data_IF_266417012986
#
_entry.id   IF_266417012986
#
_cell.length_a   1.000
_cell.length_b   1.000
_cell.length_c   1.000
_cell.angle_alpha   90.00
_cell.angle_beta   90.00
_cell.angle_gamma   90.00
#
_symmetry.space_group_name_H-M   'P 1'
#
loop_
_entity.id
_entity.type
_entity.pdbx_description
1 polymer ?
#
# COMPACT_ATOMS: atom_id res chain seq x y z
N UNK A 1 29.57 -22.59 -57.11
CA UNK A 1 29.29 -23.29 -56.53
C UNK A 1 29.54 -22.58 -54.91
N UNK A 2 30.21 -22.36 -54.28
CA UNK A 2 30.93 -21.45 -53.02
C UNK A 2 29.70 -20.39 -52.31
N UNK A 3 29.30 -19.68 -53.81
CA UNK A 3 28.66 -18.55 -52.75
C UNK A 3 27.50 -19.32 -52.51
N UNK A 4 26.65 -20.18 -52.88
CA UNK A 4 25.26 -20.86 -52.79
C UNK A 4 25.58 -21.63 -51.27
N UNK A 5 26.89 -22.09 -50.68
CA UNK A 5 27.44 -22.85 -49.45
C UNK A 5 27.51 -21.84 -48.74
N UNK A 6 27.93 -20.47 -49.05
CA UNK A 6 28.38 -19.81 -47.89
C UNK A 6 27.09 -18.60 -47.34
N UNK A 7 25.90 -18.54 -48.72
CA UNK A 7 24.58 -18.12 -48.48
C UNK A 7 23.95 -19.05 -47.68
N UNK A 8 23.93 -20.25 -47.87
CA UNK A 8 23.01 -21.73 -46.95
C UNK A 8 23.81 -21.25 -45.65
N UNK A 9 24.98 -21.81 -45.38
CA UNK A 9 25.43 -21.43 -43.92
C UNK A 9 25.42 -20.05 -43.04
N UNK A 10 25.01 -18.90 -43.58
CA UNK A 10 24.83 -17.46 -43.30
C UNK A 10 23.18 -17.90 -43.04
N UNK A 11 22.20 -18.46 -44.14
CA UNK A 11 20.78 -18.49 -43.27
C UNK A 11 20.84 -19.79 -42.32
N UNK A 12 21.70 -20.85 -42.40
CA UNK A 12 21.38 -21.73 -41.09
C UNK A 12 21.79 -20.80 -39.98
N UNK A 13 22.98 -20.32 -39.75
CA UNK A 13 23.11 -19.39 -38.74
C UNK A 13 22.15 -18.18 -37.98
N UNK A 14 21.83 -18.15 -39.29
CA UNK A 14 20.58 -16.64 -38.75
C UNK A 14 18.87 -17.34 -38.50
N UNK A 15 19.08 -18.62 -38.84
CA UNK A 15 18.09 -19.34 -38.15
C UNK A 15 18.08 -19.78 -36.96
N UNK A 16 19.27 -20.16 -36.58
CA UNK A 16 19.51 -20.92 -35.31
C UNK A 16 19.38 -19.80 -34.23
N UNK A 17 19.80 -18.53 -34.75
CA UNK A 17 19.99 -17.54 -33.95
C UNK A 17 18.23 -16.97 -33.52
N UNK A 18 17.90 -16.77 -34.29
CA UNK A 18 16.30 -16.47 -34.17
C UNK A 18 15.26 -17.92 -33.20
N UNK A 19 15.59 -19.12 -33.23
CA UNK A 19 15.12 -20.27 -32.84
C UNK A 19 15.81 -20.04 -31.28
N UNK A 20 16.94 -19.70 -31.18
CA UNK A 20 17.77 -19.17 -29.95
C UNK A 20 17.12 -18.49 -29.31
N UNK A 21 16.57 -16.60 -29.98
CA UNK A 21 15.92 -16.11 -29.17
C UNK A 21 14.52 -16.31 -29.18
N UNK A 22 13.84 -17.00 -29.84
CA UNK A 22 12.29 -17.57 -29.40
C UNK A 22 12.17 -18.49 -28.32
N UNK A 23 13.31 -19.09 -27.73
CA UNK A 23 13.22 -20.20 -26.63
C UNK A 23 13.27 -19.07 -25.69
N UNK A 24 14.57 -18.48 -25.28
CA UNK A 24 14.91 -17.31 -24.31
C UNK A 24 13.37 -16.45 -24.45
N UNK A 25 12.89 -15.95 -25.37
CA UNK A 25 11.56 -15.45 -25.39
C UNK A 25 10.61 -16.08 -24.54
N UNK A 26 10.81 -17.24 -24.75
CA UNK A 26 9.20 -18.57 -24.39
C UNK A 26 9.46 -18.40 -23.02
N UNK A 27 11.02 -19.05 -22.55
CA UNK A 27 11.72 -18.83 -20.84
C UNK A 27 11.33 -17.95 -19.98
N UNK A 28 11.50 -16.49 -20.99
CA UNK A 28 11.15 -14.98 -20.06
C UNK A 28 9.74 -15.25 -20.13
N UNK A 29 9.13 -15.68 -20.85
CA UNK A 29 7.77 -15.44 -20.29
C UNK A 29 6.92 -16.79 -19.72
N UNK A 30 7.42 -17.84 -19.79
CA UNK A 30 7.24 -19.06 -18.80
C UNK A 30 7.71 -18.50 -17.31
N UNK A 31 8.63 -17.80 -16.80
CA UNK A 31 9.10 -17.71 -15.49
C UNK A 31 7.99 -16.42 -15.52
N UNK A 32 7.67 -15.64 -16.25
CA UNK A 32 7.25 -14.61 -15.56
C UNK A 32 5.66 -14.93 -15.43
N UNK A 33 5.25 -16.10 -16.28
CA UNK A 33 3.55 -16.82 -15.96
C UNK A 33 3.46 -17.15 -14.44
N UNK A 34 4.65 -18.30 -14.13
CA UNK A 34 5.26 -19.34 -13.16
C UNK A 34 5.00 -17.97 -12.07
N UNK A 35 6.09 -16.95 -11.90
CA UNK A 35 6.18 -15.82 -10.93
C UNK A 35 4.64 -15.35 -11.02
N UNK A 36 3.64 -15.15 -11.22
CA UNK A 36 2.52 -14.33 -11.63
C UNK A 36 1.75 -15.50 -10.92
N UNK A 37 1.97 -16.72 -10.65
CA UNK A 37 0.90 -17.99 -10.25
C UNK A 37 1.43 -18.56 -9.03
N UNK A 38 2.54 -18.06 -8.35
CA UNK A 38 3.40 -18.33 -7.49
C UNK A 38 3.33 -17.19 -6.10
N UNK A 39 2.91 -15.90 -7.12
CA UNK A 39 2.45 -14.65 -6.00
C UNK A 39 0.86 -14.76 -5.21
N UNK A 40 0.40 -16.01 -6.12
CA UNK A 40 -1.22 -16.23 -5.26
C UNK A 40 -1.15 -16.61 -4.17
N UNK A 41 0.05 -17.85 -4.04
CA UNK A 41 0.65 -18.85 -2.66
C UNK A 41 1.12 -17.63 -1.70
N UNK A 42 0.86 -17.48 -0.34
CA UNK A 42 1.56 -16.76 0.58
C UNK A 42 0.68 -17.62 1.96
N UNK A 43 0.83 -16.51 2.68
CA UNK A 43 0.26 -16.93 4.30
C UNK A 43 0.28 -15.56 5.55
N UNK A 44 -0.51 -15.68 6.13
CA UNK A 44 -0.59 -14.51 6.83
C UNK A 44 0.02 -15.05 8.29
N UNK A 45 1.41 -13.98 8.43
CA UNK A 45 2.18 -13.97 9.67
C UNK A 45 1.62 -13.09 11.11
N UNK A 46 1.54 -13.30 11.87
CA UNK A 46 1.21 -12.96 12.84
C UNK A 46 2.03 -12.62 14.25
N UNK A 47 2.87 -11.40 14.30
CA UNK A 47 3.73 -11.03 15.60
C UNK A 47 2.99 -10.08 16.33
N UNK A 48 3.52 -10.60 17.66
CA UNK A 48 2.96 -10.02 19.22
C UNK A 48 4.04 -8.70 19.27
N UNK A 49 3.44 -7.29 19.36
CA UNK A 49 3.82 -6.63 19.40
C UNK A 49 4.19 -6.13 20.98
N UNK A 50 3.16 -6.13 22.02
CA UNK A 50 3.24 -6.27 23.03
C UNK A 50 3.92 -7.40 23.75
N UNK A 51 4.21 -8.25 23.41
CA UNK A 51 5.16 -8.97 23.91
C UNK A 51 7.11 -8.24 23.53
N UNK A 52 7.38 -7.46 22.37
CA UNK A 52 8.58 -7.45 21.88
C UNK A 52 8.51 -5.67 23.19
N UNK A 53 7.41 -5.31 23.54
CA UNK A 53 7.17 -4.02 24.50
C UNK A 53 7.96 -4.58 25.42
N UNK A 54 7.41 -5.76 25.95
CA UNK A 54 7.84 -6.14 27.35
C UNK A 54 9.19 -6.78 27.41
N UNK A 55 9.89 -7.34 26.31
CA UNK A 55 11.49 -7.32 26.26
C UNK A 55 11.88 -6.53 26.46
N UNK A 56 12.00 -5.49 25.64
CA UNK A 56 12.21 -3.81 25.81
C UNK A 56 12.48 -3.38 27.51
N UNK A 57 11.36 -3.78 27.95
CA UNK A 57 11.32 -3.06 28.92
C UNK A 57 12.17 -3.71 30.31
N UNK A 58 12.17 -5.40 29.60
CA UNK A 58 12.60 -6.36 30.84
C UNK A 58 14.27 -6.26 30.52
N UNK A 59 14.89 -5.85 29.35
CA UNK A 59 15.79 -5.53 29.03
C UNK A 59 16.07 -4.20 29.59
N UNK A 60 15.69 -3.01 30.05
CA UNK A 60 15.89 -1.90 30.48
C UNK A 60 16.09 -2.16 32.17
N UNK A 61 15.15 -2.82 32.63
CA UNK A 61 14.66 -2.85 33.96
C UNK A 61 15.97 -3.90 34.71
N UNK A 62 16.72 -5.13 33.93
CA UNK A 62 17.79 -5.31 34.14
C UNK A 62 19.14 -5.01 33.80
N UNK A 63 19.05 -3.69 33.69
CA UNK A 63 20.61 -2.70 33.37
C UNK A 63 20.06 -1.90 34.85
N UNK A 64 19.18 -1.60 35.07
CA UNK A 64 18.69 -0.22 35.63
C UNK A 64 18.35 -0.52 37.31
N UNK A 65 17.92 -1.50 37.39
CA UNK A 65 17.49 -2.25 38.98
C UNK A 65 18.91 -3.10 39.59
N UNK A 66 18.63 -3.48 40.51
CA UNK A 66 19.69 -4.03 41.32
C UNK A 66 19.67 -5.62 41.31
N UNK A 67 20.22 -6.38 41.31
CA UNK A 67 19.71 -7.90 41.72
C UNK A 67 18.44 -8.34 42.00
N UNK A 68 18.66 -7.98 43.07
CA UNK A 68 17.35 -8.15 43.94
C UNK A 68 15.82 -7.85 43.22
N UNK A 69 15.62 -7.00 43.50
CA UNK A 69 14.46 -5.83 42.75
C UNK A 69 14.25 -6.80 41.27
N UNK A 70 15.58 -6.90 40.70
CA UNK A 70 14.85 -7.47 38.93
C UNK A 70 14.62 -9.03 39.31
N UNK A 71 15.28 -9.61 40.41
CA UNK A 71 14.77 -11.17 40.51
C UNK A 71 13.22 -11.29 41.50
N UNK A 72 12.91 -10.72 41.80
CA UNK A 72 11.69 -9.95 42.20
C UNK A 72 10.66 -10.01 41.36
N UNK A 73 10.31 -9.11 40.22
CA UNK A 73 9.68 -8.42 39.36
C UNK A 73 9.35 -9.80 38.62
N UNK A 74 10.98 -10.24 37.91
CA UNK A 74 10.83 -11.50 36.99
C UNK A 74 10.00 -12.44 37.71
N UNK A 75 10.17 -13.05 39.26
CA UNK A 75 9.40 -14.20 39.64
C UNK A 75 7.63 -13.50 39.69
N UNK A 76 7.91 -12.05 39.73
CA UNK A 76 6.06 -11.86 39.65
C UNK A 76 5.45 -12.18 38.71
N UNK A 77 6.07 -11.77 37.79
CA UNK A 77 5.84 -11.38 36.23
C UNK A 77 5.75 -13.20 35.41
N UNK A 78 6.75 -14.38 36.26
CA UNK A 78 6.42 -15.67 35.47
C UNK A 78 5.25 -16.00 36.13
N UNK A 79 4.63 -15.73 37.03
CA UNK A 79 3.54 -16.31 38.05
C UNK A 79 2.39 -15.39 37.26
N UNK A 80 2.56 -14.40 36.84
CA UNK A 80 1.02 -13.88 36.36
C UNK A 80 1.34 -14.73 34.81
N UNK A 81 2.38 -15.07 33.78
CA UNK A 81 1.92 -15.67 32.47
C UNK A 81 2.03 -16.80 32.93
N UNK A 82 2.13 -17.83 34.10
CA UNK A 82 2.06 -19.17 33.86
C UNK A 82 0.15 -19.23 34.59
N UNK A 83 -0.28 -17.95 34.96
CA UNK A 83 -1.73 -17.93 35.51
C UNK A 83 -2.59 -17.72 34.40
N UNK A 84 -2.27 -16.82 33.10
CA UNK A 84 -3.15 -16.60 31.84
C UNK A 84 -2.70 -17.84 31.13
N UNK A 85 -1.75 -18.63 31.03
CA UNK A 85 -1.23 -19.83 30.25
C UNK A 85 -2.46 -21.03 30.68
N UNK A 86 -2.86 -20.92 32.10
CA UNK A 86 -3.37 -22.39 33.01
C UNK A 86 -4.57 -21.85 32.57
N UNK A 87 -5.40 -20.62 32.02
CA UNK A 87 -6.83 -20.24 31.38
C UNK A 87 -7.47 -19.52 32.71
N UNK A 88 -6.89 -19.52 34.14
CA UNK A 88 -7.11 -18.92 35.18
C UNK A 88 -7.16 -17.39 34.85
N UNK A 89 -6.78 -17.03 34.45
CA UNK A 89 -6.77 -15.16 33.84
C UNK A 89 -7.05 -15.59 32.65
N UNK A 90 -8.27 -14.84 31.64
CA UNK A 90 -8.99 -14.71 30.60
C UNK A 90 -8.21 -13.29 30.59
N UNK A 91 -7.13 -13.04 29.51
CA UNK A 91 -6.90 -11.91 28.99
C UNK A 91 -8.62 -10.85 29.02
N UNK A 92 -8.95 -10.25 29.70
CA UNK A 92 -10.38 -9.20 28.97
C UNK A 92 -9.32 -8.06 27.88
N UNK A 93 -8.84 -7.96 27.98
CA UNK A 93 -7.91 -7.35 27.13
C UNK A 93 -8.47 -6.91 25.49
N UNK A 94 -9.08 -5.89 25.13
CA UNK A 94 -9.23 -5.77 23.48
C UNK A 94 -7.92 -6.30 22.55
N UNK A 95 -8.10 -6.76 21.45
CA UNK A 95 -7.38 -6.83 20.80
C UNK A 95 -6.94 -5.76 19.87
N UNK A 96 -6.28 -5.56 19.65
CA UNK A 96 -5.32 -3.93 18.17
C UNK A 96 -4.36 -4.81 17.27
N UNK A 97 -5.36 -5.10 16.37
CA UNK A 97 -4.88 -5.49 15.22
C UNK A 97 -3.89 -4.37 14.47
N UNK A 98 -2.43 -4.66 13.96
CA UNK A 98 -1.59 -3.61 13.67
C UNK A 98 -1.30 -4.04 11.99
N UNK A 99 -1.72 -3.28 10.85
CA UNK A 99 -1.29 -2.92 9.66
C UNK A 99 -0.42 -2.40 8.50
N UNK A 100 0.56 -2.23 7.96
CA UNK A 100 0.82 -1.74 7.24
C UNK A 100 0.86 -1.59 5.76
N UNK A 101 0.67 0.05 5.73
CA UNK A 101 0.81 -0.07 3.98
C UNK A 101 1.56 1.23 3.28
N UNK A 102 2.60 0.88 2.78
CA UNK A 102 3.69 1.45 2.45
C UNK A 102 3.07 1.73 0.56
N UNK A 103 2.47 2.54 0.44
CA UNK A 103 2.28 2.54 -1.15
C UNK A 103 2.89 3.81 -1.74
N UNK A 104 2.88 2.71 -2.95
CA UNK A 104 3.32 3.28 -4.57
C UNK A 104 2.43 3.72 -5.37
N UNK A 105 2.95 4.29 -6.45
CA UNK A 105 2.72 4.56 -7.30
C UNK A 105 1.10 3.80 -7.90
N UNK A 106 1.31 2.19 -7.73
CA UNK A 106 0.49 1.37 -8.53
C UNK A 106 -0.54 0.98 -6.93
N UNK A 107 -0.15 1.12 -6.13
CA UNK A 107 -0.58 0.72 -4.83
C UNK A 107 -0.43 -0.84 -4.78
N UNK A 108 0.73 -1.33 -4.97
CA UNK A 108 1.27 -2.86 -5.22
C UNK A 108 0.61 -3.17 -3.92
N UNK A 109 0.78 -2.55 -2.75
CA UNK A 109 0.64 -3.65 -1.13
C UNK A 109 -1.09 -3.98 -0.89
N UNK A 110 -2.02 -3.28 -1.91
CA UNK A 110 -3.43 -3.41 -2.06
C UNK A 110 -3.42 -5.00 -2.06
N UNK A 111 -2.52 -5.98 -2.56
CA UNK A 111 -2.91 -7.53 -2.30
C UNK A 111 -3.12 -8.03 -1.57
N UNK A 112 -1.62 -7.56 -0.79
CA UNK A 112 -0.96 -7.65 0.89
C UNK A 112 -2.76 -7.42 2.03
N UNK A 113 -2.98 -5.92 1.82
CA UNK A 113 -3.80 -5.71 2.54
C UNK A 113 -4.81 -6.42 2.37
N UNK A 114 -5.57 -6.85 1.57
CA UNK A 114 -6.77 -7.64 1.03
C UNK A 114 -6.68 -8.87 1.96
N UNK A 115 -5.36 -9.68 1.92
CA UNK A 115 -5.53 -10.91 2.35
C UNK A 115 -5.43 -10.38 4.08
N UNK A 116 -4.72 -8.87 4.69
CA UNK A 116 -4.53 -8.87 5.89
C UNK A 116 -6.41 -8.67 6.59
N UNK A 117 -6.86 -7.94 5.90
CA UNK A 117 -7.97 -7.43 6.80
C UNK A 117 -8.74 -8.53 6.34
N UNK A 118 -8.65 -9.46 5.33
CA UNK A 118 -10.17 -10.86 4.96
C UNK A 118 -9.47 -11.46 6.23
N UNK A 119 -8.55 -12.12 6.90
CA UNK A 119 -8.06 -12.61 7.95
C UNK A 119 -8.32 -12.09 9.39
N UNK A 120 -7.74 -10.86 9.45
CA UNK A 120 -8.78 -9.86 10.47
C UNK A 120 -10.09 -9.98 10.75
N UNK A 121 -10.73 -9.92 9.42
CA UNK A 121 -12.47 -9.73 9.31
C UNK A 121 -13.18 -11.46 9.73
N UNK A 122 -12.59 -12.87 9.77
CA UNK A 122 -12.59 -14.28 10.29
C UNK A 122 -12.70 -14.18 11.81
N UNK A 123 -12.28 -13.39 12.59
CA UNK A 123 -12.02 -13.50 13.91
C UNK A 123 -12.66 -12.13 14.31
N UNK A 124 -12.35 -10.87 14.09
CA UNK A 124 -12.21 -9.91 14.42
C UNK A 124 -14.17 -8.89 15.03
N UNK A 125 -13.79 -8.47 16.21
CA UNK A 125 -15.57 -8.42 16.55
C UNK A 125 -15.24 -6.28 16.90
N UNK A 126 -16.44 -6.14 16.93
CA UNK A 126 -16.37 -4.28 17.29
C UNK A 126 -16.18 -3.85 18.29
N UNK A 127 -15.19 -5.03 19.28
CA UNK A 127 -14.79 -4.84 20.35
C UNK A 127 -13.07 -4.54 20.25
N UNK A 128 -12.75 -5.24 19.15
CA UNK A 128 -11.38 -5.42 18.86
C UNK A 128 -10.79 -3.82 17.54
N UNK A 129 -9.86 -3.57 17.58
CA UNK A 129 -9.28 -1.62 16.79
C UNK A 129 -8.60 -2.51 15.88
N UNK A 130 -8.23 -1.87 15.29
CA UNK A 130 -7.10 -1.80 13.99
C UNK A 130 -7.00 -0.30 13.53
N UNK A 131 -5.43 -0.64 13.87
CA UNK A 131 -4.37 0.10 13.20
C UNK A 131 -3.96 -0.03 12.40
N UNK A 132 -4.12 1.23 11.28
CA UNK A 132 -3.07 1.33 9.91
C UNK A 132 -2.29 1.67 10.56
N UNK A 133 -0.99 2.02 9.95
CA UNK A 133 0.13 3.16 9.44
C UNK A 133 0.34 2.82 8.37
N UNK A 134 0.19 4.24 7.67
CA UNK A 134 -0.28 4.16 6.23
C UNK A 134 1.14 5.39 6.04
N UNK A 135 1.73 4.86 5.09
CA UNK A 135 2.65 6.13 4.38
C UNK A 135 2.56 5.87 2.95
N UNK A 136 1.76 6.70 2.14
CA UNK A 136 1.48 6.78 0.74
C UNK A 136 1.51 8.27 -0.04
N UNK A 137 2.23 8.57 -1.16
CA UNK A 137 2.05 10.18 -2.04
C UNK A 137 0.93 9.78 -2.47
N UNK A 138 0.05 8.64 -2.34
CA UNK A 138 -0.65 8.72 -4.12
C UNK A 138 -0.58 7.78 -5.10
N UNK A 139 -0.90 7.40 -5.88
CA UNK A 139 -0.73 7.55 -7.15
C UNK A 139 -2.33 6.78 -8.26
N UNK A 140 -2.22 5.56 -8.82
CA UNK A 140 -3.44 5.59 -9.72
C UNK A 140 -4.68 5.75 -8.68
N UNK A 141 -5.83 6.05 -9.36
CA UNK A 141 -7.23 6.00 -8.68
C UNK A 141 -7.87 5.02 -8.61
N UNK A 142 -8.16 4.24 -9.68
CA UNK A 142 -8.40 2.89 -9.23
C UNK A 142 -7.75 1.78 -8.37
N UNK A 143 -6.27 1.92 -8.07
CA UNK A 143 -5.93 0.76 -7.23
C UNK A 143 -6.01 1.77 -5.86
N UNK A 144 -5.80 2.93 -5.46
CA UNK A 144 -6.01 3.38 -4.11
C UNK A 144 -7.63 3.49 -3.84
N UNK A 145 -8.42 3.22 -5.08
CA UNK A 145 -9.99 3.19 -4.83
C UNK A 145 -10.15 2.15 -4.35
N UNK A 146 -9.35 0.73 -4.55
CA UNK A 146 -9.59 -0.37 -4.57
C UNK A 146 -9.10 -0.65 -2.77
N UNK A 147 -8.01 -0.40 -2.60
CA UNK A 147 -7.30 0.04 -1.16
C UNK A 147 -8.02 0.61 -0.51
N UNK A 148 -9.18 1.64 -0.74
CA UNK A 148 -10.05 2.53 0.20
C UNK A 148 -11.07 1.14 0.56
N UNK A 149 -11.38 0.72 -0.30
CA UNK A 149 -12.48 -0.22 -0.12
C UNK A 149 -12.16 -1.22 0.48
N UNK A 150 -10.83 -2.18 0.41
CA UNK A 150 -10.65 -2.61 1.88
C UNK A 150 -10.74 -2.57 3.06
N UNK A 151 -10.34 -0.98 3.24
CA UNK A 151 -10.44 -0.95 4.83
C UNK A 151 -11.79 -0.22 4.98
N UNK A 152 -12.65 0.07 3.87
CA UNK A 152 -13.91 0.32 3.91
C UNK A 152 -14.79 -1.01 4.73
N UNK A 153 -14.63 -2.19 4.15
CA UNK A 153 -14.83 -3.55 5.08
C UNK A 153 -14.66 -3.67 6.50
N UNK A 154 -14.06 -2.98 7.24
CA UNK A 154 -13.26 -3.25 8.61
C UNK A 154 -14.88 -2.12 8.89
N UNK A 155 -14.83 -0.91 8.53
CA UNK A 155 -15.88 0.21 8.97
C UNK A 155 -17.45 -0.69 9.05
N UNK A 156 -17.67 -1.58 7.36
CA UNK A 156 -18.99 -1.98 7.73
C UNK A 156 -19.01 -2.86 8.61
N UNK A 157 -18.38 -3.67 9.12
CA UNK A 157 -18.65 -4.73 10.31
C UNK A 157 -18.45 -3.84 11.52
N UNK A 158 -18.54 -2.23 11.66
CA UNK A 158 -18.14 -1.78 13.16
C UNK A 158 -16.90 -1.96 13.59
N UNK A 159 -15.69 -2.26 12.86
CA UNK A 159 -14.26 -2.74 13.59
C UNK A 159 -14.02 -1.54 13.86
N UNK A 160 -13.45 -0.53 15.00
CA UNK A 160 -12.84 0.73 15.16
C UNK A 160 -11.47 1.07 14.03
N UNK A 161 -11.41 1.69 13.15
CA UNK A 161 -10.02 1.73 12.23
C UNK A 161 -9.83 3.30 12.76
N UNK A 162 -8.45 3.05 13.32
CA UNK A 162 -7.46 4.08 13.54
C UNK A 162 -6.56 3.99 12.30
N UNK A 163 -6.14 5.49 11.80
CA UNK A 163 -4.76 5.53 10.95
C UNK A 163 -3.77 6.76 11.38
N UNK A 164 -2.69 6.23 11.30
CA UNK A 164 -1.56 6.81 11.74
C UNK A 164 -0.80 7.10 10.73
N UNK A 165 -0.19 8.28 10.30
CA UNK A 165 0.40 8.50 9.52
C UNK A 165 1.72 9.50 9.89
N UNK A 166 2.62 8.74 9.69
CA UNK A 166 4.38 9.26 10.23
C UNK A 166 4.77 10.38 9.30
N UNK A 167 5.12 10.09 7.55
CA UNK A 167 5.29 10.91 7.05
C UNK A 167 4.35 10.96 5.82
N UNK A 168 3.85 10.38 5.23
CA UNK A 168 2.53 11.16 4.06
C UNK A 168 1.18 10.51 4.19
N UNK A 169 0.50 10.71 3.74
CA UNK A 169 -0.99 10.12 3.23
C UNK A 169 -1.95 11.29 2.22
N UNK A 170 -1.23 11.85 1.03
CA UNK A 170 -1.58 12.64 -0.20
C UNK A 170 -2.12 11.95 -0.77
N UNK A 171 -3.05 12.73 -1.54
CA UNK A 171 -3.85 11.92 -3.11
C UNK A 171 -4.48 10.78 -2.49
N UNK A 172 -4.32 9.75 -3.16
CA UNK A 172 -4.67 8.27 -3.61
C UNK A 172 -4.17 7.68 -1.63
N UNK A 173 -3.56 8.37 -1.76
CA UNK A 173 -3.12 7.89 0.40
C UNK A 173 -4.06 8.50 1.31
N UNK A 174 -4.61 10.04 0.73
CA UNK A 174 -5.19 10.55 1.35
C UNK A 174 -6.75 9.82 1.58
N UNK A 175 -7.41 9.38 0.06
CA UNK A 175 -8.21 8.67 -0.01
C UNK A 175 -8.36 6.93 0.71
N UNK A 176 -7.12 6.55 1.20
CA UNK A 176 -7.72 5.55 1.98
C UNK A 176 -7.79 6.20 3.36
N UNK A 177 -6.77 7.08 3.54
CA UNK A 177 -6.62 7.93 5.16
C UNK A 177 -8.33 8.41 5.65
N UNK A 178 -8.92 9.18 4.36
CA UNK A 178 -10.21 9.70 5.38
C UNK A 178 -11.39 8.65 5.69
N UNK A 179 -11.48 7.02 5.23
CA UNK A 179 -11.73 6.01 5.63
C UNK A 179 -11.41 5.75 7.39
N UNK A 180 -10.54 6.20 7.86
CA UNK A 180 -10.67 6.17 9.30
C UNK A 180 -11.55 6.45 10.00
N UNK A 181 -12.24 6.15 11.63
CA UNK A 181 -12.59 6.69 12.58
C UNK A 181 -12.07 7.54 13.73
N UNK A 182 -10.42 7.58 13.34
CA UNK A 182 -9.86 8.81 13.98
C UNK A 182 -8.17 8.76 12.86
N UNK A 183 -8.26 9.39 12.53
CA UNK A 183 -6.93 9.59 12.04
C UNK A 183 -5.85 10.55 12.77
N UNK A 184 -4.52 10.46 12.73
CA UNK A 184 -3.80 10.85 13.51
C UNK A 184 -2.30 11.07 12.43
N UNK A 185 -1.63 12.45 12.89
CA UNK A 185 -0.79 12.36 12.17
C UNK A 185 0.64 12.86 13.18
N UNK A 186 1.71 12.52 12.18
CA UNK A 186 3.05 13.73 12.88
C UNK A 186 3.23 14.76 12.48
N UNK A 187 3.56 15.92 13.11
CA UNK A 187 3.82 17.08 12.85
C UNK A 187 4.03 17.77 11.87
N UNK A 188 5.28 16.95 11.29
CA UNK A 188 5.49 16.93 9.53
C UNK A 188 4.95 16.28 8.51
N UNK A 189 4.29 15.45 9.14
CA UNK A 189 3.55 14.60 7.80
C UNK A 189 2.66 15.12 6.75
N UNK A 190 2.78 14.93 5.49
CA UNK A 190 2.35 15.37 4.54
C UNK A 190 0.80 14.78 4.28
N UNK A 191 -0.09 15.71 4.47
CA UNK A 191 -1.31 15.24 4.40
C UNK A 191 -2.38 16.35 2.90
N UNK A 192 -3.58 15.46 2.32
CA UNK A 192 -4.34 16.39 1.45
C UNK A 192 -3.86 15.67 0.21
N UNK A 193 -3.43 16.87 -1.17
CA UNK A 193 -3.28 16.98 -1.93
C UNK A 193 -4.51 15.95 -2.67
N UNK A 194 -5.60 16.49 -2.21
CA UNK A 194 -6.51 16.01 -2.82
C UNK A 194 -7.50 16.90 -4.40
N UNK A 195 -6.84 15.83 -4.70
CA UNK A 195 -6.56 16.73 -6.70
C UNK A 195 -6.53 15.58 -7.61
N UNK A 196 -6.35 15.74 -8.92
CA UNK A 196 -6.10 14.94 -9.96
C UNK A 196 -5.08 15.16 -10.89
N UNK A 197 -4.34 14.62 -11.10
CA UNK A 197 -3.39 15.11 -12.42
C UNK A 197 -3.09 14.03 -13.05
N UNK A 198 -2.92 14.69 -14.69
CA UNK A 198 -3.16 13.73 -15.53
C UNK A 198 -1.56 14.11 -16.58
N UNK A 199 -0.55 13.54 -16.53
CA UNK A 199 0.50 14.43 -17.32
C UNK A 199 0.88 13.53 -18.26
N UNK A 200 0.74 13.86 -19.69
CA UNK A 200 0.80 13.18 -21.13
C UNK A 200 1.85 13.84 -22.01
N UNK A 201 2.99 13.16 -21.98
CA UNK A 201 3.89 13.66 -23.31
C UNK A 201 3.41 13.40 -24.71
N UNK A 202 3.11 14.27 -25.78
CA UNK A 202 3.02 14.28 -27.11
C UNK A 202 4.47 14.29 -28.01
N UNK A 203 4.54 12.91 -28.57
CA UNK A 203 5.85 13.22 -30.14
C UNK A 203 5.21 13.52 -30.87
N UNK A 204 3.78 13.52 -31.30
CA UNK A 204 3.14 13.66 -32.90
C UNK A 204 4.52 14.52 -33.68
N UNK A 205 5.04 15.67 -33.18
CA UNK A 205 5.86 16.61 -33.86
C UNK A 205 6.64 16.05 -34.54
N UNK A 206 7.38 15.32 -33.66
CA UNK A 206 9.01 14.66 -33.94
C UNK A 206 8.65 14.10 -34.59
N UNK A 207 8.00 13.14 -34.45
CA UNK A 207 7.18 11.90 -35.49
C UNK A 207 7.22 12.23 -36.68
N UNK A 208 6.25 13.54 -36.82
CA UNK A 208 5.72 14.36 -38.47
C UNK A 208 7.73 14.95 -39.02
N UNK A 209 8.33 14.87 -38.21
CA UNK A 209 9.70 15.83 -38.99
C UNK A 209 10.70 15.11 -39.28
N UNK A 210 10.68 13.30 -38.70
CA UNK A 210 11.29 12.14 -39.60
C UNK A 210 10.21 11.19 -40.50
N UNK A 211 8.90 11.94 -41.23
CA UNK A 211 8.03 11.37 -42.12
C UNK A 211 7.96 10.27 -41.49
N UNK A 212 7.17 10.26 -40.70
CA UNK A 212 6.64 8.58 -39.66
C UNK A 212 4.93 9.28 -39.21
N UNK A 213 4.25 9.19 -40.20
CA UNK A 213 2.87 8.69 -40.01
C UNK A 213 2.41 7.75 -38.82
N UNK A 214 1.61 8.22 -38.04
CA UNK A 214 0.55 7.47 -37.07
C UNK A 214 -0.44 7.66 -37.56
N UNK A 215 -1.00 6.62 -37.51
CA UNK A 215 -2.43 6.19 -37.84
C UNK A 215 -3.02 6.00 -36.87
N UNK A 216 -4.68 6.49 -36.21
CA UNK A 216 -5.06 5.93 -34.88
C UNK A 216 -6.65 5.79 -35.41
N UNK A 217 -6.91 3.85 -35.63
CA UNK A 217 -8.20 3.95 -36.01
C UNK A 217 -9.03 3.25 -34.40
N UNK A 218 -10.00 4.09 -34.27
CA UNK A 218 -10.80 3.44 -32.47
C UNK A 218 -12.40 3.53 -33.24
N UNK A 219 -12.65 2.78 -32.88
CA UNK A 219 -14.43 2.61 -32.40
C UNK A 219 -14.69 3.21 -31.30
N UNK A 220 -15.65 3.79 -31.39
CA UNK A 220 -16.51 4.97 -30.20
C UNK A 220 -16.01 6.06 -30.12
N UNK A 221 -16.85 7.24 -29.94
CA UNK A 221 -16.12 8.44 -30.17
C UNK A 221 -15.51 8.74 -29.10
N UNK A 222 -15.29 8.32 -28.08
CA UNK A 222 -14.44 8.60 -26.96
C UNK A 222 -13.60 7.56 -26.29
N UNK A 223 -13.07 6.73 -27.40
CA UNK A 223 -12.10 5.12 -27.02
C UNK A 223 -10.49 6.14 -26.66
N UNK A 224 -10.57 7.14 -26.97
CA UNK A 224 -9.16 8.20 -27.11
C UNK A 224 -9.31 9.48 -27.30
N UNK A 225 -8.97 9.98 -25.91
CA UNK A 225 -9.52 11.41 -26.10
C UNK A 225 -8.26 12.28 -26.43
N UNK A 226 -7.21 11.63 -26.05
CA UNK A 226 -5.56 11.91 -26.08
C UNK A 226 -4.98 11.15 -26.05
N UNK A 227 -3.74 10.91 -26.99
CA UNK A 227 -2.62 10.12 -27.12
C UNK A 227 -1.03 10.40 -27.52
N UNK A 228 -0.28 9.88 -27.44
CA UNK A 228 1.12 10.05 -27.09
C UNK A 228 2.16 10.39 -28.22
N UNK A 229 1.52 9.61 -29.57
CA UNK A 229 2.16 9.85 -30.58
C UNK A 229 0.93 10.09 -31.76
N UNK A 230 -0.34 10.11 -31.70
CA UNK A 230 -0.78 10.91 -32.73
C UNK A 230 -1.47 12.21 -32.31
N UNK A 231 -2.09 12.49 -33.27
CA UNK A 231 -2.29 14.04 -33.11
C UNK A 231 -3.33 14.18 -32.27
N UNK A 232 -3.59 15.10 -31.45
CA UNK A 232 -3.96 15.54 -30.03
C UNK A 232 -5.32 16.50 -30.80
N UNK A 233 -6.78 16.77 -30.81
CA UNK A 233 -7.67 17.43 -31.40
C UNK A 233 -8.06 18.06 -29.91
N UNK A 234 -8.48 19.31 -30.38
CA UNK A 234 -8.97 20.13 -29.52
C UNK A 234 -10.22 19.51 -28.91
N UNK A 235 -10.97 18.64 -29.03
CA UNK A 235 -11.97 18.33 -28.53
C UNK A 235 -11.95 17.27 -28.08
N UNK A 236 -10.80 16.39 -28.23
CA UNK A 236 -10.20 15.61 -27.49
C UNK A 236 -9.80 16.04 -26.40
N UNK A 237 -9.09 17.28 -26.54
CA UNK A 237 -8.30 17.79 -25.26
C UNK A 237 -9.71 18.14 -24.13
N UNK A 238 -10.66 18.74 -24.80
CA UNK A 238 -11.89 19.27 -23.92
C UNK A 238 -12.44 18.12 -23.20
N UNK A 239 -12.80 16.88 -24.23
CA UNK A 239 -13.56 15.96 -22.71
C UNK A 239 -12.25 15.19 -22.09
N UNK A 240 -10.91 15.15 -22.61
CA UNK A 240 -10.30 15.20 -21.57
C UNK A 240 -10.22 15.73 -20.18
N UNK A 241 -10.56 16.82 -20.35
CA UNK A 241 -10.38 17.66 -19.70
C UNK A 241 -11.75 17.41 -18.60
N UNK A 242 -12.79 16.93 -19.38
CA UNK A 242 -14.19 17.18 -18.70
C UNK A 242 -14.15 15.34 -17.78
N UNK A 243 -13.21 14.74 -18.00
CA UNK A 243 -13.27 13.22 -17.48
C UNK A 243 -11.87 13.38 -16.06
N UNK A 244 -11.08 14.30 -16.05
CA UNK A 244 -10.60 14.44 -15.20
C UNK A 244 -11.16 15.38 -14.25
N UNK A 245 -11.89 16.35 -14.32
CA UNK A 245 -12.91 17.41 -13.29
C UNK A 245 -13.67 16.19 -12.80
N UNK A 246 -14.57 15.48 -13.82
CA UNK A 246 -15.40 14.60 -13.18
C UNK A 246 -15.11 13.34 -12.25
N UNK A 247 -13.32 13.25 -12.55
CA UNK A 247 -12.59 11.92 -11.69
C UNK A 247 -12.12 13.11 -10.17
N UNK A 248 -12.25 13.99 -10.59
CA UNK A 248 -11.84 14.94 -8.82
C UNK A 248 -13.14 15.19 -8.25
N UNK A 249 -14.35 15.27 -8.57
CA UNK A 249 -15.57 15.76 -8.37
C UNK A 249 -15.74 14.14 -7.39
N UNK A 250 -15.63 13.16 -8.08
CA UNK A 250 -15.81 11.83 -7.35
C UNK A 250 -14.87 12.10 -5.94
N UNK A 251 -13.46 12.24 -6.19
CA UNK A 251 -12.85 11.68 -5.18
C UNK A 251 -13.34 13.30 -4.33
N UNK A 252 -13.88 14.89 -4.68
CA UNK A 252 -14.05 15.10 -3.39
C UNK A 252 -15.43 14.81 -3.09
N UNK A 253 -16.55 13.91 -3.26
CA UNK A 253 -17.97 13.09 -3.18
C UNK A 253 -17.54 11.82 -1.50
N UNK A 254 -16.21 11.36 -2.22
CA UNK A 254 -15.52 10.53 -1.31
C UNK A 254 -15.35 10.85 -0.34
N UNK A 255 -14.58 12.06 -0.36
CA UNK A 255 -13.83 12.23 1.18
C UNK A 255 -14.71 12.93 1.81
N UNK A 256 -15.94 13.74 1.34
CA UNK A 256 -17.24 14.24 1.78
C UNK A 256 -17.93 13.61 2.95
N UNK A 257 -18.16 12.10 1.87
CA UNK A 257 -19.21 10.95 3.07
C UNK A 257 -17.91 10.67 4.17
N UNK A 258 -16.77 10.59 3.70
CA UNK A 258 -16.02 9.97 5.09
C UNK A 258 -15.72 10.96 5.91
N UNK A 259 -15.65 12.27 5.86
CA UNK A 259 -15.04 13.38 6.69
C UNK A 259 -16.16 14.30 6.27
N UNK A 260 -17.51 14.49 7.55
CA UNK A 260 -17.84 15.20 6.46
C UNK A 260 -18.20 16.86 7.49
N UNK A 261 -17.04 16.42 8.44
CA UNK A 261 -16.98 18.23 9.24
C UNK A 261 -16.28 18.98 8.18
N UNK A 262 -15.53 18.46 7.22
CA UNK A 262 -14.38 19.45 6.15
C UNK A 262 -15.43 19.99 5.21
N UNK A 263 -14.86 21.07 5.09
CA UNK A 263 -15.37 22.48 3.95
C UNK A 263 -14.46 21.27 2.41
N UNK A 264 -15.07 20.50 2.04
CA UNK A 264 -14.53 20.02 0.52
C UNK A 264 -13.65 20.88 -0.15
N UNK A 265 -15.07 21.99 -0.47
CA UNK A 265 -14.42 23.06 -2.00
C UNK A 265 -13.12 23.89 -1.25
N UNK A 266 -12.95 24.04 -0.03
CA UNK A 266 -11.70 25.08 0.60
C UNK A 266 -10.54 24.09 0.66
N UNK A 267 -10.77 22.71 0.74
CA UNK A 267 -9.80 21.29 0.72
C UNK A 267 -9.01 20.76 -0.15
N UNK A 268 -9.96 20.71 -1.18
CA UNK A 268 -9.43 19.84 -2.08
C UNK A 268 -9.43 20.57 -3.70
N UNK A 269 -8.42 21.47 -3.44
CA UNK A 269 -7.50 22.32 -4.42
C UNK A 269 -6.22 22.02 -5.05
N UNK A 270 -5.87 20.08 -4.30
CA UNK A 270 -4.49 19.98 -4.36
C UNK A 270 -3.68 20.20 -3.65
N UNK A 271 -3.59 21.21 -2.73
CA UNK A 271 -2.73 21.75 -2.04
C UNK A 271 -2.17 20.61 -0.72
N UNK A 272 -1.28 20.72 -0.39
CA UNK A 272 -0.68 19.64 0.84
C UNK A 272 -0.78 20.55 2.10
N UNK A 273 -0.67 20.07 2.96
CA UNK A 273 -0.71 20.33 4.36
C UNK A 273 0.34 19.30 5.13
N UNK A 274 0.98 20.35 6.06
CA UNK A 274 2.04 19.54 7.34
C UNK A 274 1.12 18.79 8.41
N UNK A 275 0.72 18.07 9.56
CA UNK A 275 0.28 17.35 10.10
C UNK A 275 -0.65 18.54 11.11
N UNK A 276 0.28 19.26 11.60
CA UNK A 276 0.43 20.14 12.41
C UNK A 276 -0.86 21.53 11.89
N UNK A 277 -0.74 21.80 10.92
CA UNK A 277 -1.72 22.74 10.02
C UNK A 277 -3.15 21.31 9.26
N UNK A 278 -3.04 20.44 8.87
CA UNK A 278 -3.83 19.70 8.77
C UNK A 278 -4.73 19.38 9.40
N UNK A 279 -4.54 19.61 11.35
CA UNK A 279 -5.74 19.62 12.32
C UNK A 279 -6.61 20.80 12.24
N UNK A 280 -5.90 21.96 12.37
CA UNK A 280 -6.43 23.14 11.84
C UNK A 280 -7.70 23.45 10.63
N UNK A 281 -7.09 22.22 9.43
CA UNK A 281 -8.20 22.45 8.45
C UNK A 281 -9.38 21.43 9.11
N UNK A 282 -9.21 20.25 9.77
CA UNK A 282 -10.34 19.29 10.48
C UNK A 282 -9.65 17.94 9.39
N UNK A 283 -8.29 17.84 8.66
CA UNK A 283 -8.06 17.06 7.20
C UNK A 283 -7.86 15.46 8.32
N UNK A 284 -7.34 15.83 9.93
CA UNK A 284 -6.91 14.98 10.90
C UNK A 284 -7.56 14.95 12.06
N UNK A 285 -7.24 14.32 13.22
CA UNK A 285 -8.11 14.74 14.23
C UNK A 285 -7.43 14.98 15.50
N UNK A 286 -5.88 14.81 15.21
CA UNK A 286 -4.47 14.97 16.02
C UNK A 286 -3.70 14.63 15.66
N UNK A 287 -2.74 14.92 16.58
CA UNK A 287 -1.21 14.82 16.33
C UNK A 287 -0.41 13.94 17.47
N UNK A 288 -0.09 12.52 16.70
CA UNK A 288 0.64 11.40 17.46
C UNK A 288 1.07 10.89 16.19
N UNK A 289 2.50 9.99 16.77
CA UNK A 289 3.18 9.21 15.69
C UNK A 289 2.25 7.96 15.99
N UNK A 290 2.69 7.02 14.99
CA UNK A 290 2.03 5.61 15.61
C UNK A 290 2.68 4.97 16.41
N UNK A 291 4.13 5.17 16.73
CA UNK A 291 4.60 4.76 17.74
C UNK A 291 3.85 4.86 19.36
N UNK A 292 3.80 6.26 19.06
CA UNK A 292 3.09 6.73 20.24
C UNK A 292 1.78 6.39 20.98
N UNK A 293 1.41 6.05 19.69
CA UNK A 293 -0.34 5.56 19.59
C UNK A 293 -0.32 3.89 20.51
N UNK A 294 0.83 3.07 19.80
CA UNK A 294 1.24 1.26 20.36
C UNK A 294 1.40 1.47 21.74
N UNK A 295 2.31 2.84 22.04
CA UNK A 295 3.18 2.77 23.50
C UNK A 295 1.85 3.27 24.37
N UNK A 296 0.71 3.64 24.11
CA UNK A 296 -0.33 4.09 24.72
C UNK A 296 -1.45 2.91 25.04
N UNK A 297 -1.31 2.06 24.11
CA UNK A 297 -2.30 1.24 23.88
C UNK A 297 -1.74 -0.49 24.56
N UNK A 298 -0.14 -0.22 24.61
CA UNK A 298 0.08 -1.41 25.29
C UNK A 298 -0.54 -2.44 26.80
N UNK A 299 -0.92 -1.00 27.51
CA UNK A 299 -1.33 -1.39 28.70
C UNK A 299 -2.95 -1.83 28.42
N UNK A 300 -3.79 -1.47 27.49
CA UNK A 300 -5.23 -1.30 27.27
C UNK A 300 -5.74 -2.65 26.85
N UNK A 301 -4.74 -3.28 25.54
CA UNK A 301 -4.58 -3.94 24.53
C UNK A 301 -3.75 -5.34 24.55
N UNK A 302 -3.76 -6.55 23.65
CA UNK A 302 -3.07 -7.00 22.72
C UNK A 302 -2.33 -6.80 21.56
N UNK A 303 -1.32 -6.32 21.39
CA UNK A 303 -0.69 -6.11 19.94
C UNK A 303 -0.41 -6.96 19.35
N UNK A 304 -1.25 -7.24 17.90
CA UNK A 304 -0.81 -7.83 17.40
C UNK A 304 -0.54 -7.19 15.35
N UNK A 305 1.03 -7.59 15.16
CA UNK A 305 1.07 -7.09 13.82
C UNK A 305 0.75 -8.17 12.72
N UNK A 306 -0.09 -7.86 11.82
CA UNK A 306 -0.86 -8.87 10.76
C UNK A 306 0.11 -8.36 9.62
N UNK A 307 0.36 -9.84 9.21
CA UNK A 307 1.04 -9.16 7.73
C UNK A 307 1.31 -10.32 6.74
N UNK A 308 0.91 -10.21 5.07
CA UNK A 308 0.25 -11.18 4.50
C UNK A 308 2.50 -11.23 3.71
N UNK A 309 2.15 -12.67 3.52
CA UNK A 309 4.06 -12.56 3.30
C UNK A 309 4.08 -13.68 1.82
N UNK A 310 4.55 -13.44 0.85
CA UNK A 310 4.19 -14.32 -0.15
C UNK A 310 5.31 -15.31 0.17
N UNK A 311 4.97 -16.46 -0.57
CA UNK A 311 6.18 -17.62 -0.33
C UNK A 311 7.74 -16.93 -1.32
N UNK A 312 8.25 -16.79 -0.73
CA UNK A 312 10.12 -16.75 -1.77
C UNK A 312 9.86 -18.30 -2.54
N UNK A 313 10.32 -17.48 -3.75
CA UNK A 313 10.67 -18.38 -5.03
C UNK A 313 11.88 -19.00 -4.37
N UNK A 314 12.18 -20.39 -5.03
CA UNK A 314 13.44 -21.14 -5.09
C UNK A 314 14.50 -19.92 -5.63
N UNK A 315 14.25 -19.32 -6.23
CA UNK A 315 15.64 -18.42 -6.93
C UNK A 315 15.91 -17.24 -5.62
N UNK A 316 15.14 -16.73 -5.14
CA UNK A 316 15.26 -16.03 -3.95
C UNK A 316 15.95 -16.74 -2.55
N UNK A 317 15.46 -17.85 -2.55
CA UNK A 317 16.33 -18.85 -1.21
C UNK A 317 17.37 -18.90 -1.52
N UNK A 318 17.56 -18.85 -3.36
CA UNK A 318 19.03 -19.53 -3.42
C UNK A 318 20.31 -18.28 -3.72
N UNK A 319 19.50 -17.04 -4.15
CA UNK A 319 20.46 -15.95 -4.02
C UNK A 319 21.01 -15.52 -2.45
N UNK A 320 19.92 -15.06 -1.21
CA UNK A 320 20.46 -15.31 -0.30
C UNK A 320 21.07 -16.44 0.77
N UNK A 321 21.14 -17.43 -0.03
CA UNK A 321 22.38 -18.11 0.35
C UNK A 321 23.90 -17.99 -0.50
N UNK A 322 24.05 -17.50 -1.45
CA UNK A 322 25.23 -17.01 -1.71
C UNK A 322 25.74 -15.78 -0.95
N UNK A 323 24.88 -15.23 -0.61
CA UNK A 323 25.49 -13.70 0.43
C UNK A 323 25.76 -13.78 1.78
N UNK A 324 25.59 -14.52 2.52
CA UNK A 324 25.62 -15.46 3.71
C UNK A 324 26.82 -16.12 3.76
#
# INVERSE_FOLDING_TARGET
>A
MDFLLEYGLFFAKAITGLVFILILISLISSLSQRNKRENEDGHIEVSRLHERFEDWQDTLNYALMNDEQYKKLRKERRKHEKAERKGKLKSDKKRLFVLDFDGDIRASEVECLRHEISAILTLATPQDEVLLRLESPGGLVHSYGLAASQLQRLRDKNIPLTIAIDRVAASGGYMMACIGNRLLAAPFAVIGSIGVVAQLPNFNRLLKKHDIDVELHTAGQHKRTLTMIGENTEEGRKKFIEELEDTHQLFKEFVGEHRPQLDIDAIATGEVWYGRRAVDQGLIDGLSTSDDYLLEKRDEADIYAVKFKYKRSLQERLGLAAEG
#
